data_IF_963488097582
#
_entry.id   IF_963488097582
#
_cell.length_a   1.000
_cell.length_b   1.000
_cell.length_c   1.000
_cell.angle_alpha   90.00
_cell.angle_beta   90.00
_cell.angle_gamma   90.00
#
_symmetry.space_group_name_H-M   'P 1'
#
loop_
_entity.id
_entity.type
_entity.pdbx_description
1 polymer ?
#
# COMPACT_ATOMS: atom_id res chain seq x y z
N UNK A 1 -30.13 -40.66 -83.64
CA UNK A 1 -29.25 -39.14 -83.70
C UNK A 1 -29.44 -38.20 -82.24
N UNK A 2 -27.93 -38.77 -81.17
CA UNK A 2 -27.91 -37.94 -80.04
C UNK A 2 -27.26 -36.64 -80.53
N UNK A 3 -27.70 -35.51 -80.59
CA UNK A 3 -26.95 -34.06 -80.32
C UNK A 3 -25.79 -33.63 -78.91
N UNK A 4 -24.88 -33.59 -79.03
CA UNK A 4 -24.01 -33.35 -77.68
C UNK A 4 -24.27 -31.80 -77.45
N UNK A 5 -25.17 -31.67 -75.92
CA UNK A 5 -25.03 -30.28 -75.55
C UNK A 5 -23.76 -29.97 -75.31
N UNK A 6 -23.63 -28.60 -75.73
CA UNK A 6 -21.79 -27.58 -75.43
C UNK A 6 -21.53 -27.61 -74.16
N UNK A 7 -20.74 -27.53 -73.51
CA UNK A 7 -19.74 -27.02 -72.26
C UNK A 7 -19.89 -26.30 -72.15
N UNK A 8 -20.18 -25.28 -73.22
CA UNK A 8 -19.95 -23.48 -72.98
C UNK A 8 -21.14 -23.25 -72.26
N UNK A 9 -22.35 -23.28 -72.09
CA UNK A 9 -23.34 -22.77 -71.15
C UNK A 9 -23.44 -23.37 -69.93
N UNK A 10 -22.90 -23.90 -69.57
CA UNK A 10 -22.56 -24.41 -68.05
C UNK A 10 -21.79 -23.50 -67.19
N UNK A 11 -20.92 -22.50 -68.03
CA UNK A 11 -20.11 -21.66 -67.37
C UNK A 11 -20.08 -20.74 -67.41
N UNK A 12 -21.22 -20.06 -67.64
CA UNK A 12 -21.73 -18.64 -67.78
C UNK A 12 -22.98 -18.38 -66.65
N UNK A 13 -23.40 -19.60 -65.73
CA UNK A 13 -24.18 -19.66 -64.74
C UNK A 13 -23.81 -19.64 -63.23
N UNK A 14 -22.46 -19.42 -63.05
CA UNK A 14 -22.19 -19.46 -61.94
C UNK A 14 -21.71 -18.71 -61.35
N UNK A 15 -21.63 -17.10 -62.56
CA UNK A 15 -20.41 -16.22 -61.96
C UNK A 15 -21.05 -15.05 -61.88
N UNK A 16 -22.29 -15.11 -61.07
CA UNK A 16 -23.70 -14.23 -61.03
C UNK A 16 -23.88 -14.11 -59.34
N UNK A 17 -23.10 -15.11 -58.28
CA UNK A 17 -23.58 -15.11 -57.51
C UNK A 17 -22.94 -14.98 -55.98
N UNK A 18 -21.36 -14.55 -56.67
CA UNK A 18 -20.41 -14.12 -55.74
C UNK A 18 -20.21 -12.54 -55.01
N UNK A 19 -21.08 -11.96 -55.19
CA UNK A 19 -20.56 -10.14 -55.11
C UNK A 19 -21.61 -9.47 -54.64
N UNK A 20 -21.99 -10.26 -53.24
CA UNK A 20 -22.49 -9.67 -51.95
C UNK A 20 -20.97 -10.06 -51.00
N UNK A 21 -20.21 -9.17 -51.25
CA UNK A 21 -19.03 -9.18 -50.46
C UNK A 21 -19.55 -8.81 -48.94
N UNK A 22 -19.87 -9.31 -48.22
CA UNK A 22 -20.02 -8.82 -47.02
C UNK A 22 -18.31 -8.18 -46.53
N UNK A 23 -18.47 -6.65 -46.50
CA UNK A 23 -16.69 -6.59 -45.84
C UNK A 23 -16.65 -6.65 -44.32
N UNK A 24 -16.54 -8.37 -44.20
CA UNK A 24 -16.05 -8.09 -42.94
C UNK A 24 -15.15 -7.14 -42.53
N UNK A 25 -15.88 -5.82 -41.80
CA UNK A 25 -14.42 -4.91 -41.15
C UNK A 25 -13.93 -5.73 -40.25
N UNK A 26 -12.37 -5.53 -40.49
CA UNK A 26 -12.00 -6.44 -39.24
C UNK A 26 -12.06 -5.66 -37.66
N UNK A 27 -12.78 -6.54 -37.32
CA UNK A 27 -12.64 -5.99 -35.74
C UNK A 27 -11.63 -5.43 -35.10
N UNK A 28 -11.14 -4.61 -35.02
CA UNK A 28 -9.90 -3.84 -34.55
C UNK A 28 -10.20 -4.21 -33.53
N UNK A 29 -9.58 -5.09 -32.81
CA UNK A 29 -9.75 -5.15 -31.38
C UNK A 29 -8.62 -4.02 -30.29
N UNK A 30 -9.20 -3.16 -29.60
CA UNK A 30 -8.83 -1.86 -29.31
C UNK A 30 -7.75 -2.66 -28.42
N UNK A 31 -7.10 -1.59 -28.45
CA UNK A 31 -5.53 -2.06 -27.73
C UNK A 31 -5.78 -2.23 -26.12
N UNK A 32 -5.55 -3.27 -25.43
CA UNK A 32 -5.89 -3.33 -23.97
C UNK A 32 -4.52 -2.59 -22.86
N UNK A 33 -4.84 -1.57 -22.29
CA UNK A 33 -3.98 -0.59 -21.37
C UNK A 33 -3.56 -1.70 -20.51
N UNK A 34 -2.31 -1.95 -20.62
CA UNK A 34 -1.45 -2.50 -19.52
C UNK A 34 -0.10 -1.29 -18.27
N UNK A 35 -1.03 -1.94 -17.15
CA UNK A 35 -0.46 -0.70 -16.28
C UNK A 35 0.08 -2.57 -14.89
N UNK A 36 1.39 -1.86 -14.96
CA UNK A 36 2.41 -2.41 -13.78
C UNK A 36 1.95 -2.29 -13.01
N UNK A 37 1.89 -3.11 -11.76
CA UNK A 37 1.55 -2.82 -10.39
C UNK A 37 2.19 -3.21 -9.40
N UNK A 38 3.28 -3.06 -8.88
CA UNK A 38 4.11 -3.31 -7.71
C UNK A 38 3.48 -3.43 -6.12
N UNK A 39 4.04 -4.43 -5.70
CA UNK A 39 3.79 -4.72 -4.31
C UNK A 39 4.46 -5.25 -3.47
N UNK A 40 5.44 -4.82 -2.43
CA UNK A 40 5.96 -5.75 -1.45
C UNK A 40 5.19 -6.66 -1.25
N UNK A 41 4.39 -7.09 -0.70
CA UNK A 41 3.62 -7.81 0.25
C UNK A 41 3.10 -9.16 -0.61
N UNK A 42 3.04 -10.34 0.27
CA UNK A 42 2.43 -10.94 -0.38
C UNK A 42 1.04 -11.04 -0.95
N UNK A 43 0.32 -11.88 -2.42
CA UNK A 43 -0.91 -11.67 -2.27
C UNK A 43 -2.17 -12.19 -1.43
N UNK A 44 -2.10 -12.15 -0.71
CA UNK A 44 -2.68 -12.19 0.84
C UNK A 44 -3.51 -11.55 1.62
N UNK A 45 -4.80 -12.13 1.48
CA UNK A 45 -5.84 -10.98 3.07
C UNK A 45 -5.61 -10.44 3.22
N UNK A 46 -4.45 -10.79 4.60
CA UNK A 46 -4.03 -9.82 5.47
C UNK A 46 -2.91 -8.74 5.02
N UNK A 47 -2.36 -8.71 3.94
CA UNK A 47 -1.70 -8.09 3.65
C UNK A 47 -2.06 -6.97 3.10
N UNK A 48 -2.08 -5.62 3.46
CA UNK A 48 -2.86 -4.55 3.57
C UNK A 48 -3.24 -4.02 2.19
N UNK A 49 -1.51 -4.10 1.09
CA UNK A 49 -1.73 -4.17 -0.31
C UNK A 49 -2.93 -5.20 -1.30
N UNK A 50 -2.94 -5.92 -0.79
CA UNK A 50 -3.70 -6.98 -1.52
C UNK A 50 -5.48 -6.67 -1.04
N UNK A 51 -5.32 -6.14 0.53
CA UNK A 51 -6.71 -5.99 0.38
C UNK A 51 -7.19 -4.75 -0.48
N UNK A 52 -6.67 -3.86 -0.82
CA UNK A 52 -6.92 -2.79 -1.32
C UNK A 52 -6.83 -3.18 -2.94
N UNK A 53 -5.89 -4.05 -3.23
CA UNK A 53 -5.63 -4.28 -4.77
C UNK A 53 -6.94 -5.26 -4.79
N UNK A 54 -7.46 -6.12 -4.72
CA UNK A 54 -8.12 -7.28 -5.12
C UNK A 54 -9.72 -6.33 -5.49
N UNK A 55 -10.45 -5.53 -4.13
CA UNK A 55 -11.40 -4.75 -5.12
C UNK A 55 -11.12 -3.93 -5.85
N UNK A 56 -9.99 -3.68 -5.80
CA UNK A 56 -9.32 -2.51 -7.43
C UNK A 56 -9.69 -3.09 -8.56
N UNK A 57 -9.08 -4.29 -8.51
CA UNK A 57 -8.99 -5.42 -10.11
C UNK A 57 -10.64 -5.67 -10.15
N UNK A 58 -11.68 -6.34 -8.98
CA UNK A 58 -12.59 -6.36 -9.41
C UNK A 58 -13.14 -5.37 -9.97
N UNK A 59 -13.50 -4.32 -9.57
CA UNK A 59 -14.56 -3.17 -9.29
C UNK A 59 -13.63 -2.32 -10.90
N UNK A 60 -13.19 -2.76 -11.25
CA UNK A 60 -12.10 -2.09 -12.84
C UNK A 60 -12.66 -2.89 -13.71
N UNK A 61 -12.60 -3.96 -13.54
CA UNK A 61 -13.02 -5.22 -14.52
C UNK A 61 -14.43 -5.38 -14.58
N UNK A 62 -15.09 -4.45 -13.78
CA UNK A 62 -16.67 -4.32 -14.11
C UNK A 62 -17.20 -3.39 -14.95
N UNK A 63 -16.50 -2.36 -14.07
CA UNK A 63 -16.58 -0.93 -15.13
C UNK A 63 -16.32 -1.01 -16.61
N UNK A 64 -14.52 -1.63 -17.03
CA UNK A 64 -14.49 -1.30 -17.92
C UNK A 64 -14.14 -2.90 -18.44
N UNK A 65 -14.79 -3.58 -17.89
CA UNK A 65 -14.15 -4.98 -18.89
C UNK A 65 -12.70 -5.32 -19.00
N UNK A 66 -12.04 -5.92 -19.97
CA UNK A 66 -10.75 -6.24 -20.41
C UNK A 66 -9.77 -5.01 -20.89
N UNK A 67 -10.64 -3.92 -21.09
CA UNK A 67 -9.58 -2.76 -21.77
C UNK A 67 -8.50 -2.00 -21.02
N UNK A 68 -8.19 -2.40 -19.83
CA UNK A 68 -7.61 -1.93 -18.92
C UNK A 68 -6.80 -3.54 -18.14
N UNK A 69 -5.58 -3.97 -18.14
CA UNK A 69 -5.33 -4.94 -17.85
C UNK A 69 -4.17 -4.36 -16.75
N UNK A 70 -4.01 -5.32 -15.32
CA UNK A 70 -3.66 -4.78 -14.06
C UNK A 70 -2.90 -5.97 -14.17
N UNK A 71 -1.23 -5.88 -14.29
CA UNK A 71 0.09 -6.39 -14.42
C UNK A 71 0.40 -6.46 -12.70
N UNK A 72 -0.07 -7.11 -12.07
CA UNK A 72 0.24 -7.24 -10.44
C UNK A 72 1.75 -8.34 -10.28
N UNK A 73 2.46 -7.78 -9.74
CA UNK A 73 3.84 -8.00 -9.19
C UNK A 73 4.04 -7.88 -7.71
N UNK A 74 3.22 -8.79 -6.96
CA UNK A 74 3.55 -9.37 -5.18
C UNK A 74 5.13 -9.37 -5.17
N UNK A 75 5.40 -9.82 -3.91
CA UNK A 75 6.77 -10.12 -2.79
C UNK A 75 7.68 -9.30 -3.48
N UNK A 76 7.37 -8.39 -3.83
CA UNK A 76 8.84 -7.07 -4.17
C UNK A 76 9.34 -7.42 -5.84
N UNK A 77 9.05 -8.45 -6.49
CA UNK A 77 9.34 -9.03 -7.61
C UNK A 77 10.12 -7.57 -8.35
N UNK A 78 9.80 -6.74 -8.61
CA UNK A 78 10.10 -5.21 -9.11
C UNK A 78 11.08 -4.79 -8.77
N UNK A 79 11.69 -5.03 -7.41
CA UNK A 79 12.76 -4.88 -6.43
C UNK A 79 11.78 -4.31 -5.00
N UNK A 80 13.06 -3.37 -4.16
CA UNK A 80 12.81 -2.83 -2.94
C UNK A 80 11.98 -1.55 -3.30
N UNK A 81 10.84 -1.12 -2.26
CA UNK A 81 10.18 -0.03 -2.22
C UNK A 81 10.54 1.37 -2.27
N UNK A 82 11.85 1.41 -2.26
CA UNK A 82 12.28 3.21 -2.48
C UNK A 82 12.90 3.06 -3.91
N UNK A 83 13.54 1.88 -4.42
CA UNK A 83 13.59 1.47 -5.52
C UNK A 83 12.22 1.85 -6.65
N UNK A 84 11.21 1.00 -6.39
CA UNK A 84 10.19 1.44 -6.90
C UNK A 84 9.04 2.80 -6.94
N UNK A 85 9.49 3.13 -6.14
CA UNK A 85 9.57 4.58 -5.83
C UNK A 85 9.61 5.49 -6.79
N UNK A 86 11.24 5.35 -7.14
CA UNK A 86 11.89 5.83 -8.27
C UNK A 86 11.57 5.54 -9.72
N UNK A 87 11.20 4.19 -9.51
CA UNK A 87 10.68 3.30 -10.96
C UNK A 87 9.32 3.93 -11.33
N UNK A 88 8.78 4.30 -10.76
CA UNK A 88 7.31 4.89 -10.76
C UNK A 88 7.35 6.05 -10.59
N UNK A 89 8.12 7.60 -10.76
CA UNK A 89 8.85 8.37 -11.02
C UNK A 89 9.21 8.33 -12.58
N UNK A 90 9.94 7.60 -12.56
CA UNK A 90 10.59 7.51 -13.79
C UNK A 90 9.37 6.91 -14.98
N UNK A 91 8.33 6.35 -14.81
CA UNK A 91 7.55 5.54 -15.47
C UNK A 91 8.02 4.13 -16.07
N UNK A 92 8.90 3.68 -15.30
CA UNK A 92 8.85 2.23 -16.27
C UNK A 92 8.24 1.10 -15.24
N UNK A 93 7.42 1.85 -13.92
CA UNK A 93 6.60 0.99 -13.00
C UNK A 93 5.13 1.85 -13.42
N UNK A 94 4.36 1.72 -13.40
CA UNK A 94 3.04 2.64 -13.71
C UNK A 94 2.36 2.56 -12.17
N UNK A 95 2.37 1.70 -11.66
CA UNK A 95 1.89 1.56 -10.14
C UNK A 95 2.58 1.07 -8.78
N UNK A 96 2.80 1.46 -7.90
CA UNK A 96 3.13 1.04 -6.36
C UNK A 96 2.31 0.85 -5.47
N UNK A 97 1.58 -0.11 -4.38
CA UNK A 97 1.10 -0.01 -3.26
C UNK A 97 2.30 -0.04 -1.88
N UNK A 98 2.29 1.10 -1.52
CA UNK A 98 2.98 1.31 -0.34
C UNK A 98 2.41 2.34 0.74
N UNK A 99 3.10 2.26 1.76
CA UNK A 99 2.82 3.41 3.37
C UNK A 99 3.43 4.69 2.75
N UNK A 100 2.93 5.88 3.19
CA UNK A 100 3.16 7.03 3.22
C UNK A 100 4.89 7.05 3.28
N UNK A 101 5.64 6.84 4.59
CA UNK A 101 6.69 6.93 4.48
C UNK A 101 7.74 6.46 3.58
N UNK A 102 7.85 5.65 3.31
CA UNK A 102 8.54 5.09 1.76
C UNK A 102 8.57 6.26 0.81
N UNK A 103 7.98 6.91 0.81
CA UNK A 103 7.93 8.53 -0.19
C UNK A 103 8.80 9.41 0.48
N UNK A 104 8.72 9.65 1.96
CA UNK A 104 9.90 10.23 2.44
C UNK A 104 11.27 10.47 1.91
N UNK A 105 11.60 9.53 0.94
CA UNK A 105 13.00 8.88 0.57
C UNK A 105 13.31 9.85 -0.85
N UNK A 106 11.92 10.87 -1.48
CA UNK A 106 12.45 11.43 -2.34
C UNK A 106 11.16 12.61 -2.21
N UNK A 107 10.14 12.79 -1.36
CA UNK A 107 9.36 14.14 -0.23
C UNK A 107 9.11 13.78 0.44
N UNK A 108 10.46 14.40 1.78
CA UNK A 108 10.87 14.10 2.83
C UNK A 108 9.06 14.56 3.89
N UNK A 109 8.34 15.28 3.50
CA UNK A 109 7.32 15.78 3.88
C UNK A 109 6.46 14.26 4.47
N UNK A 110 6.79 13.19 3.45
CA UNK A 110 5.35 12.16 3.64
C UNK A 110 6.11 11.72 4.93
N UNK A 111 7.05 11.94 5.53
CA UNK A 111 7.70 10.94 7.04
C UNK A 111 6.24 11.84 8.21
N UNK A 112 5.92 12.93 8.44
CA UNK A 112 4.68 13.18 8.90
C UNK A 112 3.63 12.01 9.64
N UNK A 113 3.37 11.07 8.15
CA UNK A 113 2.24 10.45 8.51
C UNK A 113 2.54 9.12 9.16
N UNK A 114 3.87 8.80 9.81
CA UNK A 114 4.30 7.55 10.42
C UNK A 114 5.23 8.08 11.74
N UNK A 115 4.94 9.72 11.78
CA UNK A 115 5.59 9.64 13.18
C UNK A 115 4.85 9.13 14.34
N UNK A 116 5.69 8.79 15.10
CA UNK A 116 5.14 7.84 16.15
C UNK A 116 3.82 8.62 16.97
N UNK A 117 2.96 7.96 17.40
CA UNK A 117 1.75 8.33 18.26
C UNK A 117 0.99 9.47 17.44
N UNK A 118 1.20 9.46 16.45
CA UNK A 118 0.53 10.99 15.50
C UNK A 118 -0.48 10.84 15.55
N UNK A 119 -1.39 9.42 14.77
CA UNK A 119 -2.59 8.86 14.92
C UNK A 119 -2.97 8.24 16.41
N UNK A 120 -4.17 8.58 16.87
CA UNK A 120 -4.96 7.64 18.13
C UNK A 120 -5.83 6.54 17.37
N UNK A 121 -6.13 6.10 16.05
CA UNK A 121 -6.55 5.35 15.72
C UNK A 121 -6.94 5.40 13.99
N UNK A 122 -7.31 4.59 13.51
CA UNK A 122 -7.76 4.30 12.19
C UNK A 122 -8.61 5.51 11.76
N UNK A 123 -9.69 5.23 12.61
CA UNK A 123 -10.79 6.70 12.40
C UNK A 123 -10.30 8.23 12.33
N UNK A 124 -9.18 8.05 13.63
CA UNK A 124 -9.06 9.57 13.90
C UNK A 124 -7.78 9.86 12.33
N UNK A 125 -7.22 8.79 11.63
CA UNK A 125 -6.54 8.83 10.36
C UNK A 125 -7.06 9.02 8.96
N UNK A 126 -8.69 8.32 8.96
CA UNK A 126 -9.69 8.78 7.73
C UNK A 126 -10.26 9.94 8.12
N UNK A 127 -10.76 10.58 9.43
CA UNK A 127 -11.21 12.26 9.52
C UNK A 127 -10.67 12.71 9.19
N UNK A 128 -8.86 13.11 9.52
CA UNK A 128 -7.87 13.64 9.14
C UNK A 128 -7.68 13.77 7.71
N UNK A 129 -7.38 12.61 7.25
CA UNK A 129 -6.95 12.39 5.99
C UNK A 129 -8.16 13.16 4.72
N UNK A 130 -9.34 12.85 4.78
CA UNK A 130 -10.93 12.90 4.68
C UNK A 130 -10.58 14.21 4.28
N UNK A 131 -10.38 15.22 5.53
CA UNK A 131 -10.69 16.62 6.25
C UNK A 131 -9.57 17.54 5.35
N UNK A 132 -8.99 16.73 4.43
CA UNK A 132 -8.02 17.79 3.42
C UNK A 132 -6.57 17.45 3.72
N UNK A 133 -6.39 16.28 4.39
CA UNK A 133 -4.80 16.36 4.51
C UNK A 133 -3.98 15.30 3.55
N UNK A 134 -5.08 14.68 2.96
CA UNK A 134 -4.98 13.44 2.02
C UNK A 134 -4.56 14.43 0.78
N UNK A 135 -5.96 15.43 0.39
CA UNK A 135 -5.48 16.13 -0.77
C UNK A 135 -4.33 17.11 -0.95
N UNK A 136 -3.87 18.08 0.73
CA UNK A 136 -2.61 18.14 0.40
C UNK A 136 -1.51 17.04 0.11
N UNK A 137 -1.56 15.93 0.51
CA UNK A 137 -0.15 15.18 0.12
C UNK A 137 -0.57 14.44 -1.49
N UNK A 138 -1.74 14.72 -1.98
CA UNK A 138 -1.74 14.20 -3.25
C UNK A 138 -1.41 15.28 -4.66
N UNK A 139 -1.83 16.46 -3.86
CA UNK A 139 -0.98 18.01 -4.64
C UNK A 139 0.57 18.04 -4.43
N UNK A 140 0.78 17.84 -3.09
CA UNK A 140 2.63 17.86 -3.20
C UNK A 140 3.02 17.04 -4.03
N UNK A 141 2.68 15.33 -4.37
CA UNK A 141 3.06 13.77 -4.30
C UNK A 141 2.78 14.70 -6.38
N UNK A 142 1.56 15.51 -6.73
CA UNK A 142 1.64 15.38 -8.16
C UNK A 142 2.94 16.71 -8.36
N UNK A 143 3.06 17.57 -8.13
CA UNK A 143 3.46 19.09 -8.11
C UNK A 143 4.64 18.60 -7.87
N UNK A 144 5.67 18.15 -7.15
CA UNK A 144 6.81 17.54 -7.08
C UNK A 144 7.50 16.62 -7.89
N UNK A 145 7.23 15.51 -7.77
CA UNK A 145 7.41 14.20 -8.68
C UNK A 145 6.47 13.49 -9.78
N UNK A 146 5.18 14.33 -10.01
CA UNK A 146 4.14 13.73 -10.75
C UNK A 146 3.69 12.24 -10.68
N UNK A 147 2.84 12.30 -9.54
CA UNK A 147 2.58 10.88 -8.96
C UNK A 147 1.70 11.03 -8.60
N UNK A 148 0.40 10.42 -8.19
CA UNK A 148 -0.98 10.46 -7.87
C UNK A 148 -1.45 9.88 -7.07
N UNK A 149 -1.90 9.82 -6.15
CA UNK A 149 -2.80 8.76 -4.77
C UNK A 149 -3.96 8.60 -5.27
N UNK A 150 -4.11 7.50 -5.71
CA UNK A 150 -5.44 7.00 -6.19
C UNK A 150 -6.32 6.64 -4.85
N UNK A 151 -6.03 6.04 -3.58
CA UNK A 151 -6.37 5.74 -2.45
C UNK A 151 -5.75 5.70 -1.18
N UNK A 152 -6.40 5.66 0.30
CA UNK A 152 -6.05 5.83 1.00
C UNK A 152 -6.72 5.22 1.61
N UNK A 153 -6.03 3.69 2.31
CA UNK A 153 -6.31 2.27 2.75
C UNK A 153 -5.37 2.43 3.99
N UNK A 154 -5.29 1.45 4.95
CA UNK A 154 -5.09 1.28 5.72
C UNK A 154 -4.61 -0.29 6.06
N UNK A 155 -3.32 -0.34 6.72
CA UNK A 155 -2.89 -1.30 7.42
C UNK A 155 -3.73 -2.44 8.19
N UNK A 156 -3.76 -3.83 8.69
CA UNK A 156 -4.25 -4.50 9.02
C UNK A 156 -3.86 -4.40 10.43
N UNK A 157 -4.13 -3.45 11.17
CA UNK A 157 -4.18 -2.86 12.84
C UNK A 157 -2.90 -2.11 12.99
N UNK A 158 -2.87 -1.78 14.15
CA UNK A 158 -2.08 -0.59 14.24
C UNK A 158 -0.59 -1.45 14.54
N UNK A 159 0.53 -1.10 14.33
CA UNK A 159 1.72 -1.62 14.57
C UNK A 159 2.19 -1.36 16.11
N UNK A 160 2.86 -2.19 16.16
CA UNK A 160 3.68 -2.94 17.64
C UNK A 160 4.59 -3.61 17.47
N UNK A 161 5.37 -3.48 18.66
CA UNK A 161 6.87 -4.68 18.56
C UNK A 161 6.44 -6.00 18.41
N UNK A 162 7.14 -6.94 17.86
CA UNK A 162 7.54 -8.11 18.04
C UNK A 162 8.90 -8.77 18.32
N UNK A 163 9.39 -9.48 19.46
CA UNK A 163 10.44 -9.78 19.67
C UNK A 163 10.34 -11.40 19.91
N UNK A 164 11.73 -11.72 19.98
CA UNK A 164 12.64 -12.84 19.89
C UNK A 164 12.27 -13.70 21.27
N UNK A 165 12.26 -12.72 21.99
CA UNK A 165 12.44 -13.12 23.71
C UNK A 165 11.49 -12.16 24.39
N UNK A 166 10.59 -12.45 25.36
CA UNK A 166 9.88 -11.40 26.06
C UNK A 166 9.72 -10.29 26.97
N UNK A 167 8.67 -9.56 26.52
CA UNK A 167 9.15 -8.59 26.88
C UNK A 167 7.37 -7.65 27.50
N UNK A 168 7.50 -6.91 28.37
CA UNK A 168 6.72 -6.99 29.34
C UNK A 168 6.62 -5.08 29.57
N UNK A 169 7.50 -4.46 29.16
CA UNK A 169 7.26 -2.98 29.19
C UNK A 169 8.25 -2.53 28.01
N UNK A 170 8.15 -0.98 28.02
CA UNK A 170 8.74 -0.26 27.11
C UNK A 170 10.45 0.17 27.25
N UNK A 171 10.51 -0.03 28.86
CA UNK A 171 12.06 -0.49 29.04
C UNK A 171 12.74 -1.66 28.96
N UNK A 172 12.08 -2.98 28.70
CA UNK A 172 12.75 -3.88 27.90
C UNK A 172 13.32 -3.48 26.67
N UNK A 173 13.19 -2.91 25.80
CA UNK A 173 12.98 -2.73 24.34
C UNK A 173 14.50 -1.82 24.10
N UNK A 174 14.83 -1.19 25.52
CA UNK A 174 16.21 -0.34 25.82
C UNK A 174 17.36 -1.25 24.72
N UNK A 175 18.15 -0.90 24.51
CA UNK A 175 18.99 -1.18 23.44
C UNK A 175 18.77 -2.68 22.70
N UNK A 176 17.69 -3.07 22.25
CA UNK A 176 17.42 -3.80 21.22
C UNK A 176 16.96 -3.58 19.85
N UNK A 177 17.95 -4.35 19.34
CA UNK A 177 18.24 -4.42 17.52
C UNK A 177 16.66 -4.61 16.75
N UNK A 178 16.16 -3.47 16.54
CA UNK A 178 14.49 -3.29 16.25
C UNK A 178 14.47 -3.29 14.75
N UNK A 179 14.29 -4.08 14.12
CA UNK A 179 14.21 -3.76 12.66
C UNK A 179 13.15 -2.68 12.42
N UNK A 180 13.73 -1.84 11.60
CA UNK A 180 12.17 -0.50 11.62
C UNK A 180 12.45 -0.37 9.85
N UNK A 181 11.26 0.33 9.11
CA UNK A 181 11.40 0.58 8.04
C UNK A 181 12.43 1.69 7.78
N UNK A 182 13.25 1.74 6.48
CA UNK A 182 14.35 2.41 6.26
C UNK A 182 14.02 4.04 5.98
N UNK A 183 13.49 4.09 7.09
CA UNK A 183 12.59 6.03 6.72
C UNK A 183 13.41 6.64 8.11
N UNK A 184 13.50 8.24 7.83
CA UNK A 184 13.51 8.83 9.25
C UNK A 184 12.64 8.82 10.27
N UNK A 185 11.54 8.84 10.29
CA UNK A 185 10.16 8.72 11.23
C UNK A 185 10.09 7.82 11.59
N UNK A 186 10.79 6.25 11.81
CA UNK A 186 10.58 5.07 12.21
C UNK A 186 11.94 4.67 12.98
N UNK A 187 13.61 5.45 12.53
CA UNK A 187 14.40 5.82 13.24
C UNK A 187 13.73 6.98 14.58
N UNK A 188 14.04 7.90 14.34
CA UNK A 188 13.81 9.15 15.30
C UNK A 188 12.61 8.63 16.36
N UNK A 189 11.66 7.72 16.05
CA UNK A 189 10.93 7.06 16.86
C UNK A 189 11.45 6.13 17.78
N UNK A 190 11.70 5.37 17.07
CA UNK A 190 12.63 4.24 17.84
C UNK A 190 14.01 4.41 19.07
N UNK A 191 14.72 5.68 18.66
CA UNK A 191 15.49 6.09 19.36
C UNK A 191 14.99 6.90 20.30
N UNK A 192 13.65 7.35 20.34
CA UNK A 192 13.09 7.85 21.26
C UNK A 192 12.35 6.79 22.41
N UNK A 193 11.82 6.06 21.69
CA UNK A 193 11.86 4.48 22.57
C UNK A 193 12.90 3.82 23.29
N UNK A 194 14.23 4.42 22.69
CA UNK A 194 15.41 3.97 23.59
C UNK A 194 16.14 1.98 22.88
N UNK A 195 15.17 2.17 22.17
CA UNK A 195 15.77 1.13 20.98
C UNK A 195 16.81 0.96 20.02
N UNK A 196 17.55 0.19 19.52
CA UNK A 196 18.79 0.56 18.56
C UNK A 196 18.04 0.07 17.37
N UNK A 197 17.50 1.04 16.32
CA UNK A 197 16.71 1.14 15.24
C UNK A 197 17.79 0.64 14.08
N UNK A 198 17.10 -0.71 13.27
CA UNK A 198 17.76 -1.30 12.11
C UNK A 198 17.57 -0.82 11.02
N UNK A 199 17.38 0.10 10.31
CA UNK A 199 16.88 -0.14 8.97
C UNK A 199 16.97 -0.94 7.67
N UNK A 200 15.93 -1.65 8.15
CA UNK A 200 15.73 -3.29 7.38
C UNK A 200 14.81 -3.05 5.89
N UNK A 201 14.75 -2.66 4.24
CA UNK A 201 13.45 -3.67 3.64
C UNK A 201 12.56 -4.79 4.22
N UNK A 202 11.45 -5.03 3.88
CA UNK A 202 10.31 -5.41 4.30
C UNK A 202 10.92 -7.09 3.83
N UNK A 203 11.00 -7.19 2.71
CA UNK A 203 11.41 -8.29 2.04
C UNK A 203 12.71 -9.06 2.77
N UNK A 204 13.79 -8.46 4.03
CA UNK A 204 14.52 -9.03 3.96
C UNK A 204 14.80 -9.34 5.75
N UNK A 205 13.23 -9.03 6.10
CA UNK A 205 13.37 -8.76 7.81
C UNK A 205 13.17 -10.40 8.24
N UNK A 206 12.65 -11.28 8.02
CA UNK A 206 12.51 -12.48 8.32
C UNK A 206 13.93 -13.59 8.13
N UNK A 207 14.42 -13.24 7.32
CA UNK A 207 15.93 -13.98 7.28
C UNK A 207 16.98 -12.73 8.77
N UNK A 208 16.96 -11.49 8.46
CA UNK A 208 17.32 -10.88 9.45
C UNK A 208 16.99 -11.03 10.95
N UNK A 209 15.81 -11.40 11.10
CA UNK A 209 15.66 -11.83 12.84
C UNK A 209 15.85 -13.65 12.90
N UNK A 210 15.74 -14.01 11.69
CA UNK A 210 16.38 -15.92 11.76
C UNK A 210 17.82 -16.11 11.94
N UNK A 211 18.31 -15.02 11.28
CA UNK A 211 19.74 -15.06 11.44
C UNK A 211 20.61 -14.63 12.76
N UNK A 212 19.72 -13.32 13.45
CA UNK A 212 19.94 -13.43 15.23
C UNK A 212 20.40 -11.55 14.34
N UNK A 213 20.70 -11.04 13.35
CA UNK A 213 20.84 -9.28 12.44
C UNK A 213 20.09 -8.81 13.71
N UNK A 214 18.95 -9.03 13.78
CA UNK A 214 17.59 -8.40 14.59
C UNK A 214 17.04 -9.08 15.98
N UNK A 215 16.76 -8.42 17.69
CA UNK A 215 16.35 -9.20 17.94
C UNK A 215 14.33 -9.09 18.05
N UNK A 216 14.24 -8.49 17.36
CA UNK A 216 12.61 -8.34 16.64
C UNK A 216 12.55 -7.15 15.42
N UNK A 217 10.84 -7.24 15.62
CA UNK A 217 10.78 -5.82 14.46
C UNK A 217 9.64 -5.40 14.54
N UNK A 218 8.81 -4.18 14.54
CA UNK A 218 7.70 -3.09 14.48
C UNK A 218 6.61 -3.73 13.07
N UNK A 219 5.70 -3.94 13.56
CA UNK A 219 4.59 -4.09 12.20
C UNK A 219 2.92 -4.10 12.78
N UNK A 220 1.97 -3.72 11.92
CA UNK A 220 1.27 -4.70 12.50
C UNK A 220 0.69 -5.60 12.17
N UNK A 221 -0.44 -6.50 12.91
CA UNK A 221 -0.27 -7.86 13.12
C UNK A 221 -1.15 -9.07 11.71
N UNK A 222 -1.44 -8.11 10.75
CA UNK A 222 -1.83 -8.66 9.24
C UNK A 222 -0.30 -8.71 8.84
N UNK A 223 0.54 -8.04 8.41
CA UNK A 223 1.55 -8.10 7.71
C UNK A 223 2.56 -9.26 8.66
N UNK A 224 2.57 -9.34 10.09
CA UNK A 224 3.20 -10.62 10.60
C UNK A 224 2.71 -11.73 10.44
N UNK A 225 1.37 -11.69 10.21
CA UNK A 225 0.89 -13.32 9.50
C UNK A 225 0.90 -13.13 8.26
N UNK A 226 0.85 -12.59 7.41
CA UNK A 226 0.82 -12.77 6.02
C UNK A 226 2.59 -13.02 5.31
N UNK A 227 3.85 -12.49 5.69
CA UNK A 227 5.06 -12.50 5.76
C UNK A 227 5.42 -13.63 6.82
N UNK A 228 4.75 -14.26 7.37
CA UNK A 228 5.45 -15.41 8.50
C UNK A 228 6.00 -15.41 9.64
N UNK A 229 6.12 -13.83 9.91
CA UNK A 229 7.17 -13.36 10.78
C UNK A 229 6.63 -14.02 12.42
N UNK A 230 5.37 -14.43 12.65
CA UNK A 230 5.36 -15.37 14.04
C UNK A 230 6.20 -16.33 13.82
N UNK A 231 7.19 -17.33 12.80
CA UNK A 231 7.89 -18.07 13.07
C UNK A 231 9.36 -17.58 14.08
N UNK A 232 9.75 -16.35 13.62
CA UNK A 232 10.75 -15.98 14.15
C UNK A 232 10.53 -14.80 15.12
N UNK A 233 9.83 -14.51 15.69
CA UNK A 233 9.25 -13.77 16.77
C UNK A 233 7.92 -14.13 17.33
N UNK A 234 8.13 -14.45 18.32
CA UNK A 234 7.06 -14.79 19.70
C UNK A 234 6.32 -14.12 20.44
N UNK A 235 6.67 -13.36 20.54
CA UNK A 235 6.11 -11.93 21.97
C UNK A 235 5.82 -10.56 21.14
N UNK A 236 4.69 -10.00 21.78
CA UNK A 236 4.41 -8.85 20.67
C UNK A 236 3.98 -8.08 22.09
N UNK A 237 4.70 -7.14 22.21
CA UNK A 237 4.58 -5.75 23.11
C UNK A 237 3.52 -4.72 22.21
N UNK A 238 2.37 -4.82 22.99
CA UNK A 238 1.15 -3.84 22.21
C UNK A 238 1.54 -2.27 22.56
N UNK A 239 2.20 -1.71 21.69
CA UNK A 239 2.75 -0.35 21.76
C UNK A 239 1.81 0.37 21.18
N UNK A 240 1.20 -0.11 19.89
CA UNK A 240 0.07 0.80 19.23
C UNK A 240 0.74 1.95 18.42
N UNK A 241 1.92 2.10 18.22
CA UNK A 241 2.60 3.53 18.49
C UNK A 241 2.74 4.15 16.96
N UNK A 242 2.27 3.25 15.59
CA UNK A 242 1.59 4.02 14.59
C UNK A 242 0.75 3.66 13.69
N UNK A 243 -0.29 4.10 13.64
CA UNK A 243 -1.70 3.86 12.60
C UNK A 243 -0.94 4.44 10.84
N UNK A 244 -0.76 3.32 10.61
CA UNK A 244 -0.05 3.70 8.61
C UNK A 244 -1.26 3.81 7.90
N UNK A 245 -1.16 5.02 7.40
CA UNK A 245 -2.04 4.75 5.89
C UNK A 245 -1.29 4.49 4.67
N UNK A 246 -1.98 3.28 4.65
CA UNK A 246 -1.50 2.53 2.77
C UNK A 246 -2.17 3.30 2.34
N UNK A 247 -1.25 3.23 0.88
CA UNK A 247 -1.72 4.26 -0.58
C UNK A 247 -1.25 3.67 -1.51
N UNK A 248 -2.54 3.90 -2.33
CA UNK A 248 -1.68 2.79 -3.79
C UNK A 248 -1.45 4.40 -4.57
N UNK A 249 -0.38 4.62 -5.41
CA UNK A 249 0.07 5.39 -6.51
C UNK A 249 0.38 4.74 -7.58
N UNK A 250 -0.07 6.08 -8.25
CA UNK A 250 -0.25 5.95 -9.98
C UNK A 250 0.81 6.98 -10.15
N UNK A 251 1.65 6.98 -11.41
CA UNK A 251 2.51 7.80 -11.88
C UNK A 251 2.00 8.47 -13.04
N UNK A 252 2.75 9.54 -13.59
CA UNK A 252 2.16 10.36 -14.35
C UNK A 252 1.91 9.17 -16.12
N UNK A 253 2.98 8.82 -16.21
CA UNK A 253 3.46 8.29 -17.48
C UNK A 253 2.48 7.07 -17.51
N UNK A 254 1.72 6.12 -16.36
CA UNK A 254 0.58 5.08 -15.99
C UNK A 254 -0.45 5.81 -16.14
N UNK A 255 -0.73 6.62 -15.64
CA UNK A 255 -2.26 7.42 -15.66
C UNK A 255 -2.31 8.02 -17.25
N UNK A 256 -1.04 8.41 -17.87
CA UNK A 256 -1.16 8.76 -19.30
C UNK A 256 -1.37 7.66 -20.36
N UNK A 257 -1.44 6.35 -19.90
CA UNK A 257 -1.78 5.64 -20.67
C UNK A 257 -3.23 5.47 -21.22
N UNK A 258 -3.86 5.32 -19.67
CA UNK A 258 -5.24 5.23 -19.43
C UNK A 258 -6.37 6.51 -20.47
N UNK A 259 -6.59 5.87 -21.45
CA UNK A 259 -7.70 6.44 -22.44
C UNK A 259 -8.44 7.78 -21.42
N UNK A 260 -8.92 9.03 -22.28
CA UNK A 260 -9.42 9.98 -21.17
C UNK A 260 -10.83 9.64 -20.68
N UNK A 261 -11.67 8.86 -21.76
CA UNK A 261 -12.95 8.55 -21.58
C UNK A 261 -13.20 7.19 -20.54
N UNK A 262 -11.96 6.46 -20.11
CA UNK A 262 -12.04 5.48 -18.76
C UNK A 262 -11.52 5.77 -17.83
N UNK A 263 -10.82 6.71 -17.87
CA UNK A 263 -10.29 7.46 -16.23
C UNK A 263 -10.74 7.88 -15.47
N UNK A 264 -12.50 8.31 -15.40
CA UNK A 264 -13.40 8.44 -14.46
C UNK A 264 -13.67 7.09 -14.13
N UNK A 265 -13.66 6.09 -14.95
CA UNK A 265 -14.02 4.74 -14.28
C UNK A 265 -12.92 3.84 -13.52
N UNK A 266 -11.92 4.17 -13.96
CA UNK A 266 -10.83 3.96 -13.38
C UNK A 266 -10.29 4.98 -11.70
N UNK A 267 -11.01 5.95 -11.71
CA UNK A 267 -10.81 6.24 -10.88
C UNK A 267 -11.60 6.08 -9.38
N UNK A 268 -13.13 6.36 -9.91
CA UNK A 268 -13.95 5.52 -8.69
C UNK A 268 -13.72 3.94 -8.78
N UNK A 269 -13.37 2.96 -9.39
CA UNK A 269 -12.53 1.54 -9.05
C UNK A 269 -11.76 2.18 -7.89
N UNK A 270 -10.90 2.93 -8.10
CA UNK A 270 -9.75 3.46 -6.65
C UNK A 270 -10.70 3.46 -5.56
N UNK A 271 -11.30 4.49 -5.72
CA UNK A 271 -12.37 5.28 -4.28
C UNK A 271 -13.44 4.08 -3.97
N UNK A 272 -13.87 3.30 -4.50
CA UNK A 272 -14.69 1.89 -4.36
C UNK A 272 -14.08 0.93 -3.11
N UNK A 273 -12.72 0.60 -3.97
CA UNK A 273 -11.53 -0.39 -3.28
C UNK A 273 -11.30 0.53 -2.29
N UNK A 274 -10.92 1.51 -1.78
CA UNK A 274 -10.52 2.05 -0.67
C UNK A 274 -11.71 2.02 0.44
N UNK A 275 -12.62 2.60 -0.44
CA UNK A 275 -14.12 2.20 0.78
C UNK A 275 -14.05 0.77 1.35
N UNK A 276 -13.79 -0.05 0.73
CA UNK A 276 -13.71 -1.56 0.97
C UNK A 276 -12.81 -1.64 1.87
N UNK A 277 -11.69 -1.24 1.26
CA UNK A 277 -10.21 -1.88 2.15
C UNK A 277 -10.52 -0.62 3.76
N UNK A 278 -10.99 0.25 3.87
CA UNK A 278 -11.20 0.38 5.21
C UNK A 278 -12.10 0.35 5.95
N UNK A 279 -13.21 -0.83 5.72
CA UNK A 279 -14.23 -1.59 6.18
C UNK A 279 -13.91 -2.59 6.80
N UNK A 280 -12.98 -3.51 5.73
CA UNK A 280 -12.84 -4.73 6.07
C UNK A 280 -11.83 -4.75 7.04
N UNK A 281 -10.63 -3.86 7.12
CA UNK A 281 -9.35 -3.66 8.48
C UNK A 281 -9.64 -4.19 9.80
N UNK A 282 -11.19 -3.61 10.66
CA UNK A 282 -11.12 -4.38 11.52
C UNK A 282 -11.40 -5.27 11.86
N UNK A 283 -12.22 -6.58 10.82
CA UNK A 283 -12.72 -7.50 10.79
C UNK A 283 -11.55 -8.69 10.28
N UNK A 284 -10.67 -7.74 9.76
CA UNK A 284 -9.00 -9.40 8.99
C UNK A 284 -8.45 -8.61 10.49
N UNK A 285 -7.81 -7.61 10.92
CA UNK A 285 -6.88 -7.42 12.13
C UNK A 285 -7.74 -8.17 13.02
N UNK A 286 -8.70 -8.37 13.75
CA UNK A 286 -9.64 -9.16 14.34
C UNK A 286 -8.92 -11.12 13.93
N UNK A 287 -9.06 -10.85 13.49
CA UNK A 287 -9.26 -11.62 12.53
C UNK A 287 -7.37 -13.00 12.33
N UNK A 288 -6.56 -11.98 12.10
CA UNK A 288 -4.86 -12.04 12.39
C UNK A 288 -4.79 -12.01 13.61
N UNK A 289 -4.93 -11.17 14.50
CA UNK A 289 -4.71 -11.29 16.24
C UNK A 289 -5.29 -12.59 16.48
N UNK A 290 -6.30 -13.46 16.09
CA UNK A 290 -7.00 -14.65 16.50
C UNK A 290 -5.66 -16.04 15.73
N UNK A 291 -6.06 -15.88 14.89
CA UNK A 291 -4.48 -16.66 13.74
C UNK A 291 -2.83 -16.87 14.82
N UNK A 292 -2.67 -15.08 14.95
CA UNK A 292 -1.20 -15.31 15.89
C UNK A 292 -1.34 -15.72 17.10
N UNK A 293 -2.48 -15.54 17.91
CA UNK A 293 -2.49 -16.37 19.25
C UNK A 293 -2.55 -17.84 18.91
N UNK A 294 -3.61 -18.21 17.94
CA UNK A 294 -3.41 -19.50 18.09
C UNK A 294 -2.37 -20.27 17.65
N UNK A 295 -1.10 -19.63 17.07
CA UNK A 295 0.34 -19.98 16.27
C UNK A 295 0.99 -20.08 17.59
N UNK A 296 0.58 -19.29 18.89
CA UNK A 296 1.56 -18.87 19.63
C UNK A 296 2.12 -17.97 20.08
N UNK A 297 1.53 -16.71 19.76
CA UNK A 297 2.44 -15.46 19.79
C UNK A 297 1.65 -14.88 21.09
N UNK A 298 2.57 -14.47 21.83
CA UNK A 298 2.04 -13.98 23.80
C UNK A 298 1.89 -12.88 23.49
N UNK A 299 0.77 -12.44 23.54
CA UNK A 299 0.44 -10.55 23.57
C UNK A 299 0.61 -9.95 24.85
N UNK A 300 1.28 -8.95 25.11
CA UNK A 300 1.17 -8.36 26.45
C UNK A 300 0.98 -6.87 26.01
N UNK A 301 0.28 -6.04 26.79
CA UNK A 301 -0.14 -4.79 26.83
C UNK A 301 1.06 -3.70 27.52
N UNK A 302 1.40 -2.87 26.27
CA UNK A 302 2.41 -2.43 27.18
C UNK A 302 1.77 -1.33 28.59
N UNK A 303 2.58 -0.91 29.41
CA UNK A 303 1.90 -0.40 30.80
C UNK A 303 1.33 1.16 29.89
N UNK A 304 0.24 1.65 30.61
CA UNK A 304 -0.09 2.73 30.09
C UNK A 304 0.26 3.98 30.75
N UNK A 305 0.86 4.08 31.87
CA UNK A 305 2.39 5.24 31.93
C UNK A 305 3.25 5.39 31.43
N UNK A 306 3.97 4.09 31.08
CA UNK A 306 4.95 4.23 29.92
C UNK A 306 4.50 4.40 28.63
N UNK A 307 3.53 4.56 27.85
CA UNK A 307 2.76 4.54 27.21
C UNK A 307 2.25 6.15 27.05
N UNK A 308 1.99 6.51 28.06
CA UNK A 308 1.97 8.26 28.23
C UNK A 308 3.11 9.11 27.92
N UNK A 309 4.29 8.65 29.15
CA UNK A 309 5.42 9.07 29.03
C UNK A 309 5.79 9.46 27.40
N UNK A 310 6.17 8.54 26.38
CA UNK A 310 6.60 8.27 25.10
C UNK A 310 5.28 8.72 24.47
N UNK A 311 4.48 9.04 24.64
CA UNK A 311 3.91 10.29 23.93
C UNK A 311 3.67 11.44 24.13
N UNK A 312 4.27 11.76 25.28
CA UNK A 312 4.41 13.14 25.48
C UNK A 312 6.01 13.47 25.19
N UNK A 313 7.07 12.50 25.03
CA UNK A 313 8.59 12.45 24.48
C UNK A 313 8.14 12.63 22.78
N UNK A 314 7.17 12.28 22.63
CA UNK A 314 6.86 12.45 20.84
C UNK A 314 6.46 13.72 20.86
N UNK A 315 5.76 14.06 21.65
CA UNK A 315 4.95 15.66 21.74
C UNK A 315 6.10 17.00 21.60
N UNK A 316 6.96 16.75 22.57
CA UNK A 316 8.09 17.62 23.08
C UNK A 316 9.63 17.44 22.61
N UNK A 317 9.83 16.17 21.73
CA UNK A 317 10.99 15.89 21.50
C UNK A 317 10.90 15.36 19.49
N UNK A 318 10.33 14.98 19.00
CA UNK A 318 10.38 14.06 18.18
C UNK A 318 9.27 15.09 17.16
N UNK A 319 8.06 16.16 16.99
CA UNK A 319 7.02 16.46 16.19
C UNK A 319 7.60 18.32 16.13
N UNK A 320 8.25 19.16 17.53
CA UNK A 320 8.79 20.58 16.89
C UNK A 320 10.09 20.02 16.04
N UNK A 321 10.95 18.82 16.49
CA UNK A 321 11.66 18.75 15.19
C UNK A 321 11.93 18.20 13.82
N UNK A 322 10.32 17.55 13.66
CA UNK A 322 10.39 16.88 12.05
C UNK A 322 9.66 18.84 11.67
N UNK A 323 8.80 19.08 12.48
CA UNK A 323 8.23 20.43 11.81
C UNK A 323 9.08 21.75 11.60
N UNK A 324 10.49 21.79 12.64
CA UNK A 324 11.42 22.63 12.27
C UNK A 324 11.89 22.63 10.82
N UNK A 325 11.86 21.22 10.63
CA UNK A 325 12.73 20.94 9.10
C UNK A 325 11.94 20.66 8.31
N UNK A 326 10.79 20.59 8.11
CA UNK A 326 9.75 20.87 7.46
C UNK A 326 8.45 21.66 7.63
N UNK A 327 8.90 22.77 7.55
CA UNK A 327 7.59 23.94 7.84
C UNK A 327 6.51 23.76 7.58
N UNK A 328 6.47 23.38 6.20
CA UNK A 328 5.58 23.91 4.96
C UNK A 328 4.33 22.35 6.02
N UNK A 329 4.58 21.47 6.39
CA UNK A 329 3.89 20.61 7.11
C UNK A 329 2.50 21.17 8.33
N UNK A 330 3.39 22.42 9.21
CA UNK A 330 2.60 22.19 10.12
C UNK A 330 0.85 22.72 9.57
N UNK A 331 0.50 23.21 8.70
CA UNK A 331 -0.66 23.03 8.52
C UNK A 331 -1.55 21.73 8.50
N UNK A 332 -1.10 20.90 8.12
CA UNK A 332 -1.95 19.69 8.00
C UNK A 332 -1.12 18.54 9.39
N UNK A 333 -0.02 19.05 10.33
CA UNK A 333 -0.09 18.88 11.63
C UNK A 333 -0.96 19.15 12.58
N UNK A 334 -1.63 20.50 12.17
CA UNK A 334 -2.12 21.33 13.17
C UNK A 334 -3.49 20.40 12.84
N UNK A 335 -4.41 20.65 11.51
CA UNK A 335 -5.42 19.99 11.29
C UNK A 335 -5.44 18.34 11.84
N UNK A 336 -4.38 18.01 11.94
CA UNK A 336 -4.49 16.13 12.19
C UNK A 336 -4.38 16.35 13.82
N UNK A 337 -4.28 17.56 14.80
CA UNK A 337 -4.02 17.14 15.80
C UNK A 337 -5.41 17.69 16.26
N UNK A 338 -5.86 18.61 15.76
CA UNK A 338 -7.24 19.40 15.89
C UNK A 338 -8.50 18.26 15.79
N UNK A 339 -8.18 17.30 14.82
CA UNK A 339 -9.13 16.14 14.41
C UNK A 339 -9.38 15.04 15.69
N UNK A 340 -7.82 15.14 16.76
CA UNK A 340 -8.18 14.03 17.63
C UNK A 340 -9.04 13.83 18.66
N UNK A 341 -9.56 13.00 19.39
CA UNK A 341 -10.31 12.96 20.22
C UNK A 341 -10.07 13.12 21.47
N UNK A 342 -10.64 14.49 22.15
CA UNK A 342 -10.34 14.70 23.77
C UNK A 342 -10.44 13.29 24.64
N UNK A 343 -9.60 13.54 25.20
CA UNK A 343 -9.49 12.12 25.73
C UNK A 343 -9.76 12.17 27.16
#
# INVERSE_FOLDING_TARGET
MFQPSSRRAFLASSAAALATGAAIRPVRAEPIVKLRVSSSAPPDRFGAHYLWFKPFQDELAKRVGDKIELEYFPNGQLGKEADVVTQVRAGSIDMIMTGGSIWATVVPEFGMLDLGFLFESYDHCARALDAGVGPAYDKLLRDRVGVTILGWGFQVGPRSVYTKTPVASIADLKGMKLRVLPTKAFIDTFNIIGATPTPIPINEVYTAAQTGVVDGMEHDPGTVLAYKWDEVARYCLLTRHVYTPMLAYIGRRGLAKIPEDLKPAFLEAASVATAACRAEVPSVEAEAVAQLKAKGIAFTEAPPAELATLRQRMATELYPAFLKQYPETEPMFAKIKALATPA
#
